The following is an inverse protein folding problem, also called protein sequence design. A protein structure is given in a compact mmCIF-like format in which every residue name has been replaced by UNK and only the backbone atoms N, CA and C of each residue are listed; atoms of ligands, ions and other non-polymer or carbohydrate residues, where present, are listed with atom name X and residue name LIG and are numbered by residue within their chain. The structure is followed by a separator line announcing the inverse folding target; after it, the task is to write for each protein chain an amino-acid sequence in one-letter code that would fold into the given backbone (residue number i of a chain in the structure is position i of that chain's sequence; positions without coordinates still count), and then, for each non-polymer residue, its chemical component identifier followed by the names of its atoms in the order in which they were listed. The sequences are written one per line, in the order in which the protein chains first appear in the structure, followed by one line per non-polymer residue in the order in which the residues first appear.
data_IF_704413410366
#
_entry.id   IF_704413410366
#
_cell.length_a   1.000
_cell.length_b   1.000
_cell.length_c   1.000
_cell.angle_alpha   90.00
_cell.angle_beta   90.00
_cell.angle_gamma   90.00
#
_symmetry.space_group_name_H-M   'P 1'
#
loop_
_entity.id
_entity.type
_entity.pdbx_description
1 polymer ?
#
# COMPACT_ATOMS: atom_id res chain seq x y z
N UNK A 1 -32.13 64.81 -16.47
CA UNK A 1 -32.00 63.58 -15.12
C UNK A 1 -31.92 62.43 -16.14
N UNK A 2 -31.95 62.36 -16.97
CA UNK A 2 -31.79 60.78 -17.38
C UNK A 2 -30.38 60.18 -17.92
N UNK A 3 -29.29 60.56 -17.59
CA UNK A 3 -27.96 59.96 -18.06
C UNK A 3 -26.98 59.55 -16.92
N UNK A 4 -27.75 59.33 -15.59
CA UNK A 4 -27.00 59.13 -14.59
C UNK A 4 -27.30 57.01 -14.26
N UNK A 5 -28.56 56.80 -14.57
CA UNK A 5 -28.71 55.34 -14.58
C UNK A 5 -28.59 54.67 -15.08
N UNK A 6 -27.39 54.75 -16.66
CA UNK A 6 -27.22 53.56 -17.24
C UNK A 6 -25.69 53.31 -17.04
N UNK A 7 -25.07 54.22 -15.93
CA UNK A 7 -23.42 53.89 -15.07
C UNK A 7 -23.79 53.12 -14.36
N UNK A 8 -24.73 53.00 -13.15
CA UNK A 8 -24.71 51.98 -12.09
C UNK A 8 -24.84 50.58 -12.38
N UNK A 9 -26.40 50.23 -13.42
CA UNK A 9 -26.20 48.86 -13.64
C UNK A 9 -25.49 48.00 -14.33
N UNK A 10 -24.21 48.96 -15.00
CA UNK A 10 -23.12 47.98 -15.34
C UNK A 10 -21.78 47.33 -14.53
N UNK A 11 -21.74 48.26 -13.50
CA UNK A 11 -21.02 47.71 -12.43
C UNK A 11 -21.13 46.82 -11.27
N UNK A 12 -23.07 46.44 -11.39
CA UNK A 12 -23.36 45.20 -10.34
C UNK A 12 -23.07 44.16 -10.84
N UNK A 13 -23.42 44.11 -12.63
CA UNK A 13 -22.75 42.38 -13.39
C UNK A 13 -21.53 41.98 -13.08
N UNK A 14 -20.59 42.84 -12.89
CA UNK A 14 -18.68 42.45 -12.85
C UNK A 14 -18.64 41.64 -11.63
N UNK A 15 -19.66 41.85 -10.64
CA UNK A 15 -18.62 41.53 -9.47
C UNK A 15 -18.99 40.45 -9.03
N UNK A 16 -20.07 39.62 -9.71
CA UNK A 16 -20.83 38.55 -9.48
C UNK A 16 -20.15 36.98 -10.34
N UNK A 17 -19.26 37.57 -11.13
CA UNK A 17 -18.55 36.31 -11.95
C UNK A 17 -17.03 35.62 -11.48
N UNK A 18 -16.98 36.37 -10.02
CA UNK A 18 -15.08 35.79 -9.95
C UNK A 18 -15.06 35.15 -8.61
N UNK A 19 -16.46 34.11 -8.13
CA UNK A 19 -16.17 33.64 -7.20
C UNK A 19 -16.38 31.91 -7.25
N UNK A 20 -16.39 31.75 -8.22
CA UNK A 20 -16.78 30.21 -8.64
C UNK A 20 -15.42 29.24 -8.53
N UNK A 21 -14.57 29.44 -8.54
CA UNK A 21 -13.18 28.64 -8.95
C UNK A 21 -12.18 28.39 -7.43
N UNK A 22 -12.73 27.97 -6.48
CA UNK A 22 -11.87 27.35 -5.76
C UNK A 22 -12.72 26.01 -5.17
N UNK A 23 -12.54 25.12 -6.26
CA UNK A 23 -12.69 23.74 -5.51
C UNK A 23 -11.53 22.81 -5.68
N UNK A 24 -11.05 22.37 -5.20
CA UNK A 24 -9.42 21.60 -4.99
C UNK A 24 -10.37 20.82 -3.77
N UNK A 25 -11.22 19.60 -4.91
CA UNK A 25 -11.60 18.59 -4.20
C UNK A 25 -9.74 17.89 -4.46
N UNK A 26 -9.07 17.87 -3.45
CA UNK A 26 -8.11 16.70 -2.80
C UNK A 26 -8.74 15.08 -2.94
N UNK A 27 -9.51 14.76 -3.77
CA UNK A 27 -9.78 13.54 -4.29
C UNK A 27 -8.13 12.60 -4.18
N UNK A 28 -8.18 12.41 -3.22
CA UNK A 28 -6.79 11.12 -3.51
C UNK A 28 -7.51 10.47 -4.25
N UNK A 29 -7.21 10.25 -5.54
CA UNK A 29 -6.85 9.51 -6.63
C UNK A 29 -6.66 7.56 -6.29
N UNK A 30 -7.78 6.88 -5.61
CA UNK A 30 -7.54 5.42 -4.83
C UNK A 30 -7.23 5.07 -6.34
N UNK A 31 -5.70 4.94 -6.46
CA UNK A 31 -5.14 4.37 -8.01
C UNK A 31 -5.54 2.72 -7.81
N UNK A 32 -6.69 2.85 -8.56
CA UNK A 32 -7.11 1.12 -8.71
C UNK A 32 -5.88 -0.15 -8.68
N UNK A 33 -6.13 -0.76 -8.13
CA UNK A 33 -5.04 -2.15 -8.50
C UNK A 33 -5.61 -2.57 -9.55
N UNK A 34 -4.28 -3.05 -10.58
CA UNK A 34 -4.05 -3.40 -12.04
C UNK A 34 -4.46 -4.75 -11.97
N UNK A 35 -4.33 -5.66 -10.43
CA UNK A 35 -4.89 -7.17 -10.09
C UNK A 35 -5.73 -6.92 -8.76
N UNK A 36 -6.20 -8.09 -8.75
CA UNK A 36 -7.01 -8.31 -7.85
C UNK A 36 -6.37 -9.47 -6.84
N UNK A 37 -5.67 -9.40 -6.00
CA UNK A 37 -5.51 -10.58 -4.47
C UNK A 37 -6.08 -11.61 -4.76
N UNK A 38 -5.17 -12.63 -4.70
CA UNK A 38 -5.37 -13.81 -5.23
C UNK A 38 -5.64 -14.72 -3.73
N UNK A 39 -6.70 -15.53 -3.47
CA UNK A 39 -6.49 -15.94 -2.24
C UNK A 39 -5.41 -17.03 -1.96
N UNK A 40 -4.65 -16.68 -0.05
CA UNK A 40 -3.41 -17.46 -0.43
C UNK A 40 -4.18 -19.07 0.15
N UNK A 41 -3.76 -20.34 -0.45
CA UNK A 41 -4.79 -21.32 -0.10
C UNK A 41 -3.29 -22.29 0.92
N UNK A 42 -4.19 -23.07 1.50
CA UNK A 42 -3.27 -23.90 2.96
C UNK A 42 -1.91 -24.99 2.17
N UNK A 43 -1.97 -25.29 0.63
CA UNK A 43 -0.77 -25.62 0.07
C UNK A 43 0.12 -24.85 -0.33
N UNK A 44 -0.10 -23.02 -0.44
CA UNK A 44 -0.08 -22.28 -1.62
C UNK A 44 1.90 -22.45 -0.63
N UNK A 45 2.72 -22.68 -1.58
CA UNK A 45 4.21 -22.26 -1.07
C UNK A 45 4.54 -20.95 -1.61
N UNK A 46 5.65 -20.66 -0.79
CA UNK A 46 6.25 -19.25 -0.82
C UNK A 46 7.07 -19.31 -2.61
N UNK A 47 7.33 -18.61 -2.93
CA UNK A 47 7.85 -18.09 -4.24
C UNK A 47 9.40 -18.15 -3.83
N UNK A 48 9.96 -17.89 -2.92
CA UNK A 48 11.05 -17.60 -2.61
C UNK A 48 11.81 -18.64 -1.80
N UNK A 49 11.34 -19.17 -0.87
CA UNK A 49 11.53 -19.89 -0.02
C UNK A 49 11.17 -21.32 0.31
N UNK A 50 10.06 -21.63 -0.76
CA UNK A 50 9.33 -22.84 -0.70
C UNK A 50 8.58 -23.65 0.77
N UNK A 51 8.53 -22.83 1.75
CA UNK A 51 7.61 -22.97 2.87
C UNK A 51 6.52 -22.35 2.46
N UNK A 52 5.63 -23.70 3.12
CA UNK A 52 4.06 -23.40 3.16
C UNK A 52 3.53 -21.64 3.64
N UNK A 53 2.85 -20.95 3.34
CA UNK A 53 2.56 -19.23 3.60
C UNK A 53 1.42 -19.48 4.83
N UNK A 54 0.66 -20.54 4.70
CA UNK A 54 -0.36 -20.09 5.46
C UNK A 54 0.07 -20.52 7.12
N UNK A 55 1.11 -21.02 7.10
CA UNK A 55 1.82 -21.73 8.68
C UNK A 55 2.74 -20.32 9.47
N UNK A 56 2.96 -19.49 8.55
CA UNK A 56 3.37 -18.57 9.13
C UNK A 56 2.54 -17.17 9.81
N UNK A 57 2.87 -16.76 10.70
CA UNK A 57 2.12 -15.28 11.02
C UNK A 57 2.41 -13.77 10.33
N UNK A 58 2.35 -12.80 10.45
CA UNK A 58 2.30 -11.35 10.10
C UNK A 58 1.94 -11.33 8.09
N UNK A 59 2.29 -10.57 7.98
CA UNK A 59 1.94 -9.85 6.66
C UNK A 59 2.49 -10.65 5.56
N UNK A 60 1.41 -11.54 4.56
CA UNK A 60 1.78 -12.18 2.59
C UNK A 60 2.11 -10.97 2.08
N UNK A 61 2.71 -11.35 0.92
CA UNK A 61 2.88 -10.61 -0.01
C UNK A 61 2.08 -11.33 -1.57
N UNK A 62 2.29 -10.20 -2.44
CA UNK A 62 2.24 -10.99 -3.66
C UNK A 62 2.65 -10.37 -4.48
N UNK A 63 2.78 -11.13 -5.83
CA UNK A 63 3.67 -9.93 -6.69
C UNK A 63 3.20 -10.75 -8.55
N UNK A 64 2.81 -9.41 -8.74
CA UNK A 64 2.14 -9.86 -10.97
C UNK A 64 3.15 -9.40 -11.40
N UNK A 65 3.64 -10.49 -12.39
CA UNK A 65 4.64 -9.79 -13.44
C UNK A 65 3.80 -9.27 -14.46
N UNK A 66 4.70 -8.51 -15.61
CA UNK A 66 4.25 -8.26 -16.60
C UNK A 66 4.00 -9.21 -17.92
N UNK A 67 5.15 -9.63 -17.73
CA UNK A 67 5.20 -11.12 -19.01
C UNK A 67 4.14 -12.40 -18.60
N UNK A 68 3.46 -12.31 -17.76
CA UNK A 68 2.71 -13.78 -16.80
C UNK A 68 1.21 -13.28 -16.82
N UNK A 69 0.80 -12.48 -17.09
CA UNK A 69 -0.71 -11.88 -17.44
C UNK A 69 -1.06 -12.40 -15.53
N UNK A 70 -1.97 -13.42 -15.78
CA UNK A 70 -2.78 -13.16 -14.23
C UNK A 70 -1.82 -14.32 -13.19
N UNK A 71 -0.59 -14.65 -13.68
CA UNK A 71 0.21 -15.04 -12.91
C UNK A 71 0.41 -14.46 -11.54
N UNK A 72 0.20 -15.11 -9.98
CA UNK A 72 0.84 -14.36 -8.85
C UNK A 72 1.77 -15.23 -8.34
N UNK A 73 2.78 -14.52 -7.55
CA UNK A 73 3.78 -14.97 -7.27
C UNK A 73 3.33 -14.60 -5.44
N UNK A 74 3.31 -15.67 -4.66
CA UNK A 74 2.71 -15.53 -3.05
C UNK A 74 4.10 -15.49 -2.27
N UNK A 75 3.93 -15.03 -1.59
CA UNK A 75 5.34 -14.90 -0.79
C UNK A 75 4.87 -14.92 0.83
N UNK A 76 5.60 -15.54 1.55
CA UNK A 76 5.14 -15.98 3.12
C UNK A 76 5.58 -14.85 3.84
N UNK A 77 6.33 -13.76 3.89
CA UNK A 77 6.24 -12.21 4.13
C UNK A 77 6.66 -11.42 3.20
N UNK A 78 6.88 -10.24 3.99
CA UNK A 78 6.95 -9.06 3.06
C UNK A 78 8.15 -8.75 2.72
N UNK A 79 9.07 -9.24 4.06
CA UNK A 79 10.96 -9.48 3.78
C UNK A 79 10.90 -10.18 2.48
N UNK A 80 10.64 -11.60 2.29
CA UNK A 80 10.45 -12.13 1.49
C UNK A 80 10.23 -11.91 -0.17
N UNK A 81 8.74 -11.07 0.05
CA UNK A 81 8.72 -9.88 -1.27
C UNK A 81 9.45 -9.23 -1.41
N UNK A 82 10.02 -8.41 -0.57
CA UNK A 82 10.92 -7.35 -0.83
C UNK A 82 12.46 -7.67 -1.30
N UNK A 83 13.00 -8.94 -0.58
CA UNK A 83 14.17 -9.54 -1.44
C UNK A 83 13.82 -9.86 -2.80
N UNK A 84 13.17 -10.45 -2.73
CA UNK A 84 12.34 -11.18 -4.35
C UNK A 84 12.10 -9.72 -4.90
N UNK A 85 12.25 -8.47 -4.58
CA UNK A 85 11.29 -7.66 -5.35
C UNK A 85 12.79 -6.60 -5.93
N UNK A 86 13.65 -6.39 -4.56
CA UNK A 86 14.75 -5.40 -5.12
C UNK A 86 16.06 -5.98 -5.91
N UNK A 87 15.70 -7.26 -6.35
CA UNK A 87 16.48 -8.05 -7.50
C UNK A 87 16.46 -7.03 -8.52
N UNK A 88 17.72 -6.91 -9.09
CA UNK A 88 16.70 -5.82 -10.81
C UNK A 88 16.01 -6.12 -11.99
N UNK A 89 16.50 -7.87 -12.08
CA UNK A 89 15.78 -8.64 -13.17
C UNK A 89 14.75 -8.72 -12.59
N UNK A 90 13.99 -8.99 -11.24
CA UNK A 90 12.56 -8.85 -11.03
C UNK A 90 12.04 -7.86 -10.57
N UNK A 91 12.56 -6.70 -10.27
CA UNK A 91 11.95 -5.17 -10.22
C UNK A 91 11.80 -4.96 -11.44
N UNK A 92 12.45 -4.52 -12.87
CA UNK A 92 12.12 -4.52 -14.06
C UNK A 92 10.75 -5.29 -14.47
N UNK A 93 10.45 -6.27 -14.13
CA UNK A 93 9.42 -7.34 -14.48
C UNK A 93 7.87 -7.44 -13.76
N UNK A 94 8.51 -6.23 -12.73
CA UNK A 94 6.99 -6.45 -11.61
C UNK A 94 6.56 -5.67 -12.37
N UNK A 95 4.80 -5.95 -12.29
CA UNK A 95 3.19 -4.93 -12.83
C UNK A 95 3.26 -4.18 -11.83
N UNK A 96 2.89 -5.42 -10.74
CA UNK A 96 2.05 -5.07 -9.18
C UNK A 96 2.33 -5.82 -8.08
N UNK A 97 2.58 -5.18 -7.01
CA UNK A 97 2.53 -5.97 -5.55
C UNK A 97 1.64 -5.62 -4.82
N UNK A 98 0.85 -6.50 -3.95
CA UNK A 98 0.40 -6.31 -3.01
C UNK A 98 0.70 -7.22 -1.28
N UNK A 99 1.16 -6.35 -0.43
CA UNK A 99 0.69 -6.84 0.85
C UNK A 99 -0.12 -6.30 1.82
N UNK A 100 -0.56 -7.66 2.66
CA UNK A 100 -1.81 -7.47 3.64
C UNK A 100 -1.74 -5.88 4.50
N UNK A 101 -2.58 -5.76 4.55
CA UNK A 101 -3.14 -4.52 5.77
C UNK A 101 -3.19 -4.74 7.26
N UNK A 102 -2.07 -5.33 8.20
CA UNK A 102 -2.20 -5.46 9.51
C UNK A 102 -3.05 -4.59 10.50
N UNK A 103 -3.27 -3.41 10.08
CA UNK A 103 -4.69 -2.54 10.84
C UNK A 103 -5.77 -3.88 10.51
N UNK A 104 -6.30 -4.34 9.45
CA UNK A 104 -7.03 -5.01 9.57
C UNK A 104 -7.26 -6.50 9.95
N UNK A 105 -6.37 -7.20 9.85
CA UNK A 105 -5.52 -8.66 10.14
C UNK A 105 -4.73 -8.80 11.10
N UNK A 106 -5.42 -8.95 12.38
CA UNK A 106 -4.17 -9.78 13.69
C UNK A 106 -3.32 -10.25 13.03
N UNK A 107 -2.40 -9.77 14.04
CA UNK A 107 -0.97 -10.99 14.19
C UNK A 107 -1.00 -12.35 14.50
N UNK A 108 -1.05 -13.22 13.67
CA UNK A 108 -1.33 -14.43 14.39
C UNK A 108 -2.97 -15.06 13.66
N UNK A 109 -3.64 -14.21 12.78
CA UNK A 109 -4.65 -15.18 12.19
C UNK A 109 -4.86 -16.15 11.45
N UNK A 110 -5.40 -17.11 11.96
CA UNK A 110 -5.24 -18.65 11.06
C UNK A 110 -6.10 -18.39 9.79
N UNK A 111 -6.70 -16.92 9.93
CA UNK A 111 -7.30 -16.64 8.22
C UNK A 111 -6.81 -15.87 7.55
N UNK A 112 -6.09 -15.81 6.65
CA UNK A 112 -5.41 -15.47 5.51
C UNK A 112 -6.92 -14.91 4.72
N UNK A 113 -7.03 -13.81 4.58
CA UNK A 113 -7.78 -13.17 3.66
C UNK A 113 -7.73 -12.15 3.00
N UNK A 114 -7.93 -12.34 1.38
CA UNK A 114 -7.52 -11.55 0.18
C UNK A 114 -8.13 -10.67 0.38
N UNK A 115 -8.80 -10.17 0.75
CA UNK A 115 -9.67 -9.20 0.74
C UNK A 115 -9.12 -7.60 1.54
N UNK A 116 -7.68 -7.96 2.07
CA UNK A 116 -7.33 -7.20 2.83
C UNK A 116 -5.80 -6.51 2.65
N UNK A 117 -5.59 -7.12 1.21
CA UNK A 117 -4.64 -6.62 0.52
C UNK A 117 -4.58 -5.37 0.18
N UNK A 118 -3.48 -4.77 0.16
CA UNK A 118 -3.73 -3.48 -0.56
C UNK A 118 -2.29 -3.06 -1.65
N UNK A 119 -2.56 -2.17 -1.98
CA UNK A 119 -0.93 -1.88 -3.20
C UNK A 119 0.17 -1.67 -1.87
N UNK A 120 1.41 -2.77 -2.02
CA UNK A 120 2.48 -2.02 -1.56
C UNK A 120 3.41 -0.66 -1.97
N UNK A 121 2.86 -0.33 -3.21
CA UNK A 121 3.63 0.79 -3.22
C UNK A 121 3.04 2.33 -2.79
N UNK A 122 1.80 2.09 -1.77
CA UNK A 122 1.33 3.21 -1.18
C UNK A 122 1.24 2.68 0.42
N UNK A 123 1.29 1.80 0.54
CA UNK A 123 1.79 0.89 2.02
C UNK A 123 2.57 1.73 3.12
N UNK A 124 2.48 1.33 4.12
CA UNK A 124 3.47 2.26 4.96
C UNK A 124 4.01 1.03 6.13
N UNK A 125 5.27 0.83 6.40
CA UNK A 125 5.95 -0.49 6.57
C UNK A 125 6.50 0.04 8.68
N UNK A 126 6.54 -1.11 9.21
CA UNK A 126 7.22 -0.74 10.11
C UNK A 126 8.66 -2.01 10.08
N UNK A 127 9.67 -1.59 9.98
CA UNK A 127 10.63 -2.54 10.10
C UNK A 127 11.34 -2.26 11.57
N UNK A 128 11.77 -3.25 12.44
CA UNK A 128 12.53 -3.89 13.16
C UNK A 128 11.55 -3.89 14.70
N UNK A 129 10.50 -4.15 14.19
CA UNK A 129 9.46 -4.22 15.13
C UNK A 129 9.35 -6.07 16.24
N UNK A 130 9.43 -6.00 17.35
CA UNK A 130 9.09 -7.36 18.09
C UNK A 130 8.58 -8.50 17.43
N UNK A 131 7.91 -8.54 16.72
CA UNK A 131 6.61 -9.36 15.64
C UNK A 131 7.78 -9.73 14.53
N UNK A 132 7.72 -11.16 14.78
CA UNK A 132 8.17 -11.74 13.86
C UNK A 132 7.25 -12.35 12.48
N UNK A 133 7.93 -12.75 11.18
CA UNK A 133 7.27 -13.48 10.41
C UNK A 133 8.15 -14.61 10.22
N UNK A 134 7.54 -15.53 8.85
CA UNK A 134 8.33 -16.50 8.22
C UNK A 134 9.63 -17.07 8.80
N UNK A 135 10.75 -15.93 8.49
CA UNK A 135 12.37 -15.91 8.69
C UNK A 135 12.63 -15.25 9.77
N UNK A 136 11.84 -14.87 10.89
CA UNK A 136 12.69 -13.89 11.58
C UNK A 136 11.63 -13.00 11.28
N UNK A 137 12.67 -11.72 10.86
CA UNK A 137 12.22 -10.03 11.17
C UNK A 137 11.06 -10.24 10.09
N UNK A 138 10.47 -8.76 9.82
CA UNK A 138 9.48 -8.90 8.97
C UNK A 138 9.02 -7.37 8.72
N UNK A 139 8.28 -6.61 7.77
CA UNK A 139 7.66 -5.57 7.83
C UNK A 139 6.60 -5.89 7.75
N UNK A 140 5.63 -5.27 8.95
CA UNK A 140 4.00 -4.95 9.49
C UNK A 140 4.01 -3.67 7.96
N UNK A 141 2.71 -3.93 7.19
CA UNK A 141 2.45 -3.79 6.17
C UNK A 141 1.45 -2.63 6.81
N UNK A 142 1.00 -1.10 6.44
CA UNK A 142 -0.27 -0.63 6.63
C UNK A 142 -0.88 -0.10 5.73
N UNK A 143 -1.97 0.49 5.63
CA UNK A 143 -2.72 1.08 4.74
C UNK A 143 -2.95 2.67 4.93
N UNK A 144 -2.64 3.10 6.68
CA UNK A 144 -2.46 4.29 6.76
C UNK A 144 -1.21 4.48 8.11
N UNK A 145 -0.17 5.47 7.79
CA UNK A 145 0.74 6.07 8.72
C UNK A 145 0.28 6.12 9.87
N UNK A 146 -0.95 6.28 10.12
CA UNK A 146 -1.05 6.56 11.97
C UNK A 146 -1.15 5.20 12.59
N UNK A 147 -1.55 4.55 11.52
CA UNK A 147 -1.82 2.75 12.45
C UNK A 147 -0.50 1.72 12.48
N UNK A 148 0.60 2.20 11.23
CA UNK A 148 1.97 2.20 11.14
C UNK A 148 2.70 2.99 13.23
N UNK A 149 2.01 4.26 13.07
CA UNK A 149 2.60 4.46 14.02
C UNK A 149 1.90 3.77 15.50
N UNK A 150 0.84 3.49 15.82
CA UNK A 150 0.44 3.29 16.42
C UNK A 150 0.70 1.59 17.50
N UNK A 151 1.06 0.74 15.65
CA UNK A 151 1.66 -0.19 16.19
C UNK A 151 3.09 0.04 16.36
N UNK A 152 4.19 0.68 16.18
CA UNK A 152 5.20 0.92 16.68
C UNK A 152 5.34 0.88 18.35
N UNK A 153 4.12 1.97 18.98
CA UNK A 153 4.52 2.38 19.99
C UNK A 153 4.12 0.97 21.25
N UNK A 154 3.63 -0.20 20.57
CA UNK A 154 2.56 -1.69 21.23
C UNK A 154 4.40 -2.31 20.96
N UNK A 155 4.77 -2.07 19.78
CA UNK A 155 5.89 -3.42 19.24
C UNK A 155 6.95 -3.03 19.00
N UNK A 156 7.63 -1.46 18.92
CA UNK A 156 8.65 -1.20 18.58
C UNK A 156 8.49 -0.46 17.24
N UNK A 157 9.99 -0.67 17.11
CA UNK A 157 10.28 -0.74 15.35
C UNK A 157 10.55 0.81 14.96
N UNK A 158 10.42 1.08 13.75
CA UNK A 158 10.70 2.37 12.89
C UNK A 158 9.55 2.65 11.77
N UNK A 159 9.21 3.36 11.35
CA UNK A 159 7.60 3.89 10.25
C UNK A 159 8.78 4.10 9.42
N UNK A 160 8.08 3.26 7.87
CA UNK A 160 9.45 3.98 7.03
C UNK A 160 7.63 3.75 5.60
N UNK A 161 8.53 4.53 4.49
CA UNK A 161 7.82 4.27 3.26
C UNK A 161 8.11 3.71 2.30
N UNK A 162 7.35 3.13 1.27
CA UNK A 162 8.02 2.05 -0.06
C UNK A 162 9.24 2.49 -0.22
N UNK A 163 9.28 3.57 -0.17
CA UNK A 163 10.43 4.58 -0.84
C UNK A 163 11.87 4.05 0.02
N UNK A 164 11.82 4.38 0.97
CA UNK A 164 12.94 4.09 1.70
C UNK A 164 13.16 2.46 1.88
N UNK A 165 12.27 1.47 1.21
CA UNK A 165 12.78 0.10 1.01
C UNK A 165 14.17 -0.32 0.28
N UNK A 166 15.15 -0.65 0.97
CA UNK A 166 16.17 -1.05 -0.40
C UNK A 166 16.94 -2.56 0.76
N UNK A 167 18.50 -2.61 0.02
CA UNK A 167 18.86 -3.92 0.73
C UNK A 167 19.19 -3.82 1.92
N UNK A 168 20.02 -2.52 2.44
CA UNK A 168 20.00 -2.07 3.88
C UNK A 168 19.72 -2.12 4.87
N UNK A 169 18.32 -2.31 4.46
CA UNK A 169 17.05 -2.14 5.34
C UNK A 169 16.33 -3.34 5.78
N UNK A 170 16.94 -4.64 4.45
CA UNK A 170 16.23 -5.58 4.64
C UNK A 170 17.38 -6.67 5.18
N UNK A 171 18.42 -6.10 5.84
CA UNK A 171 19.25 -6.90 6.38
C UNK A 171 19.72 -6.84 8.09
#
# INVERSE_FOLDING_TARGET
MMKLYKSLTFITVFTIAVTSLISCSDKAEKKQMLHKAVAMESRDECHLCGMLITRFDGPKGEVFRKETGDQVFKFCSTLDMFSYYLDPENKRNVAQMLVHDMSKMPWGSDSIDDKYFIDAKTAWYVLDSEKTGAMGKTLASFSQQSDAQAFTKEFGGKVISFAEINYDVLM
#
